data_IF_551696059770
#
_entry.id   IF_551696059770
#
_cell.length_a   1.000
_cell.length_b   1.000
_cell.length_c   1.000
_cell.angle_alpha   90.00
_cell.angle_beta   90.00
_cell.angle_gamma   90.00
#
_symmetry.space_group_name_H-M   'P 1'
#
loop_
_entity.id
_entity.type
_entity.pdbx_description
1 polymer ?
#
# COMPACT_ATOMS: atom_id res chain seq x y z
N UNK A 1 -3.81 -13.01 -3.87
CA UNK A 1 -3.89 -12.20 -5.32
C UNK A 1 -2.82 -11.38 -5.49
N UNK A 2 -2.54 -10.42 -5.13
CA UNK A 2 -1.13 -9.54 -5.27
C UNK A 2 0.27 -10.39 -5.41
N UNK A 3 0.52 -11.68 -4.84
CA UNK A 3 1.37 -12.07 -4.94
C UNK A 3 1.28 -13.21 -5.96
N UNK A 4 0.10 -13.73 -6.66
CA UNK A 4 -0.29 -14.50 -7.61
C UNK A 4 -0.45 -13.72 -8.78
N UNK A 5 -0.49 -12.62 -8.84
CA UNK A 5 -0.25 -11.86 -9.95
C UNK A 5 0.65 -11.07 -9.54
N UNK A 6 1.95 -11.27 -9.48
CA UNK A 6 3.42 -11.02 -9.32
C UNK A 6 3.93 -12.38 -10.04
N UNK A 7 3.30 -13.09 -9.95
CA UNK A 7 4.07 -14.72 -10.42
C UNK A 7 3.84 -14.25 -11.70
N UNK A 8 1.88 -14.39 -11.87
CA UNK A 8 1.47 -14.60 -13.25
C UNK A 8 2.38 -13.60 -14.14
N UNK A 9 3.14 -12.24 -14.06
CA UNK A 9 3.25 -11.12 -14.38
C UNK A 9 4.79 -11.52 -14.96
N UNK A 10 5.46 -12.40 -13.65
CA UNK A 10 6.77 -12.81 -14.67
C UNK A 10 6.82 -14.01 -15.52
N UNK A 11 5.94 -14.78 -15.31
CA UNK A 11 5.81 -15.64 -15.96
C UNK A 11 5.62 -15.50 -17.49
N UNK A 12 4.56 -14.77 -17.84
CA UNK A 12 4.07 -13.69 -19.21
C UNK A 12 4.94 -12.74 -19.71
N UNK A 13 5.81 -12.31 -18.73
CA UNK A 13 7.67 -11.62 -19.17
C UNK A 13 8.54 -12.83 -19.15
N UNK A 14 8.06 -14.04 -19.07
CA UNK A 14 9.70 -14.54 -19.44
C UNK A 14 10.98 -14.80 -17.83
N UNK A 15 10.21 -13.74 -17.29
CA UNK A 15 11.26 -14.27 -15.85
C UNK A 15 11.14 -15.08 -15.63
N UNK A 16 12.52 -16.19 -15.32
CA UNK A 16 12.20 -17.06 -14.18
C UNK A 16 13.05 -16.91 -13.12
N UNK A 17 13.86 -15.98 -13.08
CA UNK A 17 14.56 -15.86 -12.19
C UNK A 17 14.55 -14.32 -11.29
N UNK A 18 14.12 -13.75 -10.51
CA UNK A 18 14.54 -12.10 -10.08
C UNK A 18 15.49 -11.90 -8.48
N UNK A 19 16.17 -10.95 -8.66
CA UNK A 19 15.93 -9.85 -7.30
C UNK A 19 15.15 -9.14 -6.85
N UNK A 20 14.20 -8.99 -6.49
CA UNK A 20 13.44 -8.57 -5.96
C UNK A 20 13.66 -7.20 -5.10
N UNK A 21 12.96 -6.07 -5.02
CA UNK A 21 13.21 -5.16 -4.07
C UNK A 21 11.70 -4.91 -4.07
N UNK A 22 10.94 -4.23 -2.68
CA UNK A 22 9.92 -4.12 -2.54
C UNK A 22 9.71 -2.99 -1.18
N UNK A 23 8.94 -1.87 -1.67
CA UNK A 23 8.33 -0.94 -0.40
C UNK A 23 7.04 -1.63 -0.02
N UNK A 24 7.01 -1.10 1.57
CA UNK A 24 5.56 -1.37 2.20
C UNK A 24 5.31 -2.64 1.42
N UNK A 25 3.63 -2.58 0.64
CA UNK A 25 2.73 -3.48 0.15
C UNK A 25 3.83 -4.20 -0.98
N UNK A 26 4.21 -3.45 -1.30
CA UNK A 26 5.73 -4.78 -2.43
C UNK A 26 6.30 -5.11 -2.14
N UNK A 27 7.08 -5.13 -0.62
CA UNK A 27 7.39 -5.96 -0.15
C UNK A 27 7.01 -7.34 0.51
N UNK A 28 5.36 -6.88 0.70
CA UNK A 28 4.70 -8.21 1.41
C UNK A 28 4.37 -8.80 0.24
N UNK A 29 3.80 -8.35 -0.89
CA UNK A 29 3.67 -9.56 -1.96
C UNK A 29 5.03 -9.69 -2.55
N UNK A 30 6.01 -9.65 -2.35
CA UNK A 30 7.10 -10.04 -2.99
C UNK A 30 7.94 -11.12 -2.20
N UNK A 31 7.65 -11.11 -0.84
CA UNK A 31 7.69 -11.78 0.75
C UNK A 31 6.59 -13.41 0.23
N UNK A 32 5.39 -12.80 -0.21
CA UNK A 32 4.50 -13.60 -0.06
C UNK A 32 4.64 -14.84 -1.12
N UNK A 33 5.26 -14.04 -2.35
CA UNK A 33 5.53 -14.60 -4.16
C UNK A 33 6.88 -15.16 -3.89
N UNK A 34 7.70 -15.13 -2.83
CA UNK A 34 9.05 -16.01 -2.71
C UNK A 34 9.07 -17.11 -1.69
N UNK A 35 7.82 -17.18 -0.82
CA UNK A 35 7.15 -18.74 0.03
C UNK A 35 6.50 -18.97 -0.63
N UNK A 36 5.45 -18.63 -1.45
CA UNK A 36 5.03 -19.73 -2.43
C UNK A 36 5.73 -19.94 -4.24
N UNK A 37 7.03 -19.67 -4.65
CA UNK A 37 7.91 -20.10 -5.47
C UNK A 37 8.45 -19.63 -5.06
N UNK A 38 9.67 -20.26 -4.47
CA UNK A 38 10.85 -19.51 -3.83
C UNK A 38 12.01 -19.76 -4.94
N UNK A 39 12.39 -20.81 -5.87
CA UNK A 39 13.25 -20.98 -7.17
C UNK A 39 12.71 -19.46 -8.04
N UNK A 40 11.52 -18.94 -7.93
CA UNK A 40 11.66 -17.89 -8.71
C UNK A 40 12.61 -16.80 -8.03
N UNK A 41 12.86 -16.31 -7.25
CA UNK A 41 13.87 -15.34 -6.72
C UNK A 41 15.05 -15.60 -5.66
N UNK A 42 16.40 -14.89 -6.33
CA UNK A 42 17.35 -14.71 -6.18
C UNK A 42 17.79 -14.53 -4.57
N UNK A 43 16.98 -13.05 -4.43
CA UNK A 43 17.43 -12.44 -3.11
C UNK A 43 16.04 -11.52 -3.10
N UNK A 44 15.95 -11.03 -1.54
CA UNK A 44 14.54 -10.30 -1.30
C UNK A 44 15.63 -9.09 -0.40
N UNK A 45 15.06 -7.97 -1.04
CA UNK A 45 14.88 -6.76 -0.10
C UNK A 45 13.76 -6.13 0.04
N UNK A 46 13.38 -6.11 1.34
CA UNK A 46 11.76 -5.68 2.04
C UNK A 46 11.91 -4.24 3.04
N UNK A 47 12.23 -3.30 2.30
CA UNK A 47 11.64 -1.81 2.67
C UNK A 47 10.98 -1.41 3.45
N UNK A 48 10.63 -1.06 4.45
CA UNK A 48 9.28 -0.68 5.33
C UNK A 48 8.04 -1.31 5.35
N UNK A 49 8.11 -2.96 5.24
CA UNK A 49 7.12 -3.69 4.87
C UNK A 49 6.94 -4.60 5.90
N UNK A 50 5.67 -4.87 6.73
CA UNK A 50 5.45 -5.94 7.78
C UNK A 50 5.86 -7.31 7.06
N UNK A 51 6.85 -8.41 7.57
CA UNK A 51 6.56 -9.94 7.70
C UNK A 51 5.76 -10.62 8.02
N UNK A 52 4.50 -10.09 8.57
CA UNK A 52 3.41 -10.74 9.70
C UNK A 52 2.44 -9.49 9.20
N UNK A 53 1.45 -10.26 10.20
CA UNK A 53 -0.41 -9.12 10.38
C UNK A 53 0.04 -7.91 10.82
N UNK A 54 -0.36 -6.93 10.18
CA UNK A 54 0.03 -5.53 10.45
C UNK A 54 -0.46 -5.13 11.88
N UNK A 55 -0.04 -4.39 12.69
CA UNK A 55 -0.73 -4.25 14.36
C UNK A 55 -2.19 -3.58 14.18
N UNK A 56 -2.86 -4.17 15.21
CA UNK A 56 -4.27 -3.83 15.08
C UNK A 56 -4.72 -2.84 15.22
N UNK A 57 -3.91 -1.61 15.81
CA UNK A 57 -4.22 -0.12 15.05
C UNK A 57 -4.35 0.52 13.71
N UNK A 58 -3.42 -0.45 13.22
CA UNK A 58 -3.46 -0.38 11.19
C UNK A 58 -4.09 -0.61 10.91
N UNK A 59 -4.65 -2.14 11.16
CA UNK A 59 -5.79 -2.72 10.51
C UNK A 59 -7.18 -2.33 10.57
N UNK A 60 -7.18 -1.57 11.86
CA UNK A 60 -8.75 -1.16 12.30
C UNK A 60 -8.96 0.50 11.01
N UNK A 61 -7.82 1.07 11.28
CA UNK A 61 -7.57 2.52 10.59
C UNK A 61 -7.38 2.50 9.24
N UNK A 62 -7.18 1.58 8.69
CA UNK A 62 -6.71 1.33 7.27
C UNK A 62 -8.22 1.32 6.59
N UNK A 63 -9.52 0.21 6.98
CA UNK A 63 -10.72 0.77 6.35
C UNK A 63 -11.23 2.32 6.29
N UNK A 64 -10.82 2.91 7.34
CA UNK A 64 -11.57 3.98 7.86
C UNK A 64 -11.24 5.02 6.69
N UNK A 65 -9.93 5.23 6.88
CA UNK A 65 -9.31 6.20 5.77
C UNK A 65 -9.35 5.78 4.99
N UNK A 66 -9.51 4.34 4.32
CA UNK A 66 -9.55 3.95 3.04
C UNK A 66 -11.17 4.41 2.08
N UNK A 67 -12.33 4.35 2.98
CA UNK A 67 -13.58 4.74 2.75
C UNK A 67 -13.71 6.10 2.93
N UNK A 68 -13.12 6.67 3.79
CA UNK A 68 -13.10 8.19 3.92
C UNK A 68 -12.62 8.94 2.94
N UNK A 69 -11.60 8.67 2.27
CA UNK A 69 -10.61 9.13 1.27
C UNK A 69 -11.53 8.62 -0.43
N UNK A 70 -12.48 7.60 -0.15
CA UNK A 70 -13.05 7.63 -1.73
C UNK A 70 -14.03 8.45 -1.57
N UNK A 71 -15.11 8.41 -0.54
CA UNK A 71 -15.89 9.44 0.14
C UNK A 71 -15.59 10.46 -0.62
N UNK A 72 -14.86 11.63 0.10
CA UNK A 72 -14.24 12.84 -0.36
C UNK A 72 -13.67 13.21 -1.68
N UNK A 73 -12.97 12.13 -2.38
CA UNK A 73 -12.79 12.20 -4.05
C UNK A 73 -13.91 12.05 -4.79
N UNK A 74 -15.00 11.57 -4.38
CA UNK A 74 -16.22 11.33 -5.47
C UNK A 74 -16.81 12.81 -4.84
N UNK A 75 -16.75 13.55 -3.59
CA UNK A 75 -17.53 14.94 -3.98
C UNK A 75 -16.61 15.85 -4.33
N UNK A 76 -15.35 15.63 -4.65
CA UNK A 76 -14.50 17.38 -5.31
C UNK A 76 -15.29 17.33 -6.89
N UNK A 77 -15.11 19.00 -6.41
CA UNK A 77 -16.41 19.64 -7.79
C UNK A 77 -15.97 18.94 -8.80
N UNK A 78 -16.08 19.27 -9.60
CA UNK A 78 -16.27 18.99 -11.29
C UNK A 78 -15.28 20.45 -12.03
N UNK A 79 -14.49 19.93 -13.09
CA UNK A 79 -13.53 20.40 -13.49
C UNK A 79 -12.73 21.42 -13.50
N UNK A 80 -12.50 21.06 -11.44
CA UNK A 80 -11.25 21.62 -10.91
C UNK A 80 -9.79 20.89 -11.55
N UNK A 81 -8.99 21.80 -11.52
CA UNK A 81 -7.54 21.37 -11.69
C UNK A 81 -6.72 20.68 -10.10
N UNK A 82 -5.80 19.75 -10.61
CA UNK A 82 -5.44 18.62 -9.64
C UNK A 82 -4.97 19.11 -8.21
N UNK A 83 -4.46 20.62 -8.17
CA UNK A 83 -3.88 21.15 -7.01
C UNK A 83 -5.07 21.80 -6.08
N UNK A 84 -6.19 22.27 -6.75
CA UNK A 84 -7.42 22.07 -6.31
C UNK A 84 -7.85 21.37 -5.45
N UNK A 85 -7.91 20.04 -6.14
CA UNK A 85 -8.54 18.72 -5.83
C UNK A 85 -7.74 18.48 -4.30
N UNK A 86 -6.43 18.21 -4.44
CA UNK A 86 -5.79 18.07 -3.27
C UNK A 86 -5.83 19.11 -2.18
N UNK A 87 -6.15 20.73 -2.22
CA UNK A 87 -6.33 21.38 -1.24
C UNK A 87 -7.94 20.97 -0.96
N UNK A 88 -8.65 20.71 -1.54
CA UNK A 88 -9.93 19.85 -1.21
C UNK A 88 -10.38 18.80 0.07
N UNK A 89 -9.29 18.06 -0.56
CA UNK A 89 -9.24 16.45 0.05
C UNK A 89 -8.53 16.67 1.10
N UNK A 90 -7.36 17.66 1.55
CA UNK A 90 -6.78 18.01 2.80
C UNK A 90 -7.75 18.65 3.79
N UNK A 91 -8.27 20.13 3.41
CA UNK A 91 -9.27 20.51 4.01
C UNK A 91 -10.51 18.98 4.98
N UNK A 92 -10.98 18.42 3.77
CA UNK A 92 -11.83 17.89 4.40
C UNK A 92 -11.41 16.29 5.43
N UNK A 93 -10.26 15.97 4.77
CA UNK A 93 -9.30 15.12 5.86
C UNK A 93 -9.29 15.52 7.30
N UNK A 94 -8.88 16.58 7.44
CA UNK A 94 -8.57 17.14 8.31
C UNK A 94 -9.77 17.30 9.42
N UNK A 95 -10.74 17.62 8.44
CA UNK A 95 -12.00 18.20 9.60
C UNK A 95 -12.73 16.62 10.36
N UNK A 96 -12.11 15.63 9.21
CA UNK A 96 -13.30 14.46 9.41
C UNK A 96 -12.14 13.20 10.21
N UNK A 97 -11.06 13.85 10.17
CA UNK A 97 -10.15 12.74 11.03
C UNK A 97 -10.28 13.05 12.58
N UNK A 98 -10.27 11.59 13.59
CA UNK A 98 -10.06 12.08 14.94
C UNK A 98 -8.93 12.88 15.16
N UNK A 99 -9.41 13.44 16.55
CA UNK A 99 -8.12 14.63 16.72
C UNK A 99 -6.95 14.10 17.31
N UNK A 100 -7.30 12.72 17.82
CA UNK A 100 -6.38 12.18 18.83
C UNK A 100 -5.78 11.27 17.19
N UNK A 101 -5.65 11.47 16.37
CA UNK A 101 -4.42 11.17 14.95
C UNK A 101 -3.83 12.24 14.73
N UNK A 102 -3.45 13.34 15.78
CA UNK A 102 -2.60 14.25 15.81
C UNK A 102 -1.61 14.34 15.91
N UNK A 103 -1.00 12.66 17.06
CA UNK A 103 0.29 12.95 17.52
C UNK A 103 0.79 11.96 16.88
N UNK A 104 0.25 11.49 15.35
CA UNK A 104 1.79 11.44 14.35
C UNK A 104 2.31 12.65 14.02
N UNK A 105 3.58 13.29 15.00
CA UNK A 105 4.21 14.25 14.83
C UNK A 105 4.68 14.75 13.55
N UNK A 106 4.36 15.80 13.26
CA UNK A 106 4.33 16.95 11.93
C UNK A 106 5.50 16.42 11.05
N UNK A 107 5.95 14.99 11.09
CA UNK A 107 7.10 14.53 9.99
C UNK A 107 6.37 14.49 8.43
N UNK A 108 6.89 15.25 7.80
CA UNK A 108 6.60 15.48 6.20
C UNK A 108 6.03 13.86 5.71
N UNK A 109 4.61 13.71 6.28
CA UNK A 109 3.90 12.63 5.60
C UNK A 109 4.24 13.42 3.85
N UNK A 110 4.74 12.78 3.25
CA UNK A 110 4.40 12.53 1.98
C UNK A 110 3.31 11.84 2.34
N UNK A 111 2.01 12.12 2.21
CA UNK A 111 1.22 11.32 2.43
C UNK A 111 1.17 10.29 1.76
N UNK A 112 0.17 8.97 2.36
CA UNK A 112 0.17 8.08 0.83
C UNK A 112 -0.24 8.54 -0.22
N UNK A 113 0.92 8.37 -1.32
CA UNK A 113 0.90 8.67 -2.79
C UNK A 113 -0.26 8.03 -3.56
N UNK A 114 -1.72 8.53 -3.49
CA UNK A 114 -2.54 8.26 -4.15
C UNK A 114 -2.63 9.14 -5.51
N UNK A 115 -2.80 8.68 -6.20
CA UNK A 115 -2.91 9.23 -7.69
C UNK A 115 -4.60 9.14 -8.33
N UNK A 116 -4.72 10.74 -8.58
CA UNK A 116 -6.21 11.18 -9.22
C UNK A 116 -6.24 10.57 -9.96
N UNK A 117 -6.97 9.67 -10.69
CA UNK A 117 -7.32 9.84 -12.07
C UNK A 117 -8.56 10.88 -12.77
N UNK A 118 -8.27 11.72 -13.83
CA UNK A 118 -8.98 12.82 -14.40
C UNK A 118 -10.27 12.04 -15.16
N UNK A 119 -11.37 12.34 -14.85
CA UNK A 119 -12.54 11.75 -15.87
C UNK A 119 -13.03 12.47 -16.62
N UNK A 120 -13.89 12.01 -17.57
CA UNK A 120 -14.29 12.44 -19.04
C UNK A 120 -15.06 13.33 -18.40
N UNK A 121 -15.91 13.25 -17.42
CA UNK A 121 -17.15 14.30 -17.09
C UNK A 121 -16.64 15.51 -16.31
N UNK A 122 -15.14 15.88 -15.73
CA UNK A 122 -14.38 16.95 -15.06
C UNK A 122 -14.20 15.92 -13.41
N UNK A 123 -14.67 15.18 -13.58
CA UNK A 123 -14.47 14.60 -12.07
C UNK A 123 -13.17 13.64 -12.04
N UNK A 124 -12.68 13.51 -10.43
CA UNK A 124 -11.74 12.92 -10.48
C UNK A 124 -12.13 11.56 -9.55
N UNK A 125 -11.49 10.40 -10.01
CA UNK A 125 -11.37 9.20 -9.23
C UNK A 125 -10.46 8.79 -8.66
N UNK A 126 -10.29 7.54 -7.62
CA UNK A 126 -9.00 6.85 -7.32
C UNK A 126 -7.93 5.95 -8.56
N UNK A 127 -6.90 6.09 -9.06
CA UNK A 127 -6.55 5.27 -9.78
C UNK A 127 -6.48 3.97 -9.21
N UNK A 128 -6.12 3.76 -7.93
CA UNK A 128 -5.92 2.70 -7.19
C UNK A 128 -7.19 2.20 -6.39
N UNK A 129 -7.21 0.18 -6.95
CA UNK A 129 -8.15 0.16 -5.74
C UNK A 129 -8.05 -0.20 -4.54
N UNK A 130 -8.43 0.98 -3.95
CA UNK A 130 -8.14 0.88 -2.22
C UNK A 130 -9.12 -0.33 -1.63
N UNK A 131 -10.14 -0.77 -2.19
CA UNK A 131 -10.80 -1.99 -1.28
C UNK A 131 -10.18 -2.95 -1.54
N UNK A 132 -8.91 -3.60 -2.73
CA UNK A 132 -8.08 -4.43 -3.01
C UNK A 132 -7.63 -3.97 -2.29
N UNK A 133 -6.58 -2.92 -2.04
CA UNK A 133 -5.32 -3.44 -1.22
C UNK A 133 -5.54 -3.39 0.57
N UNK A 134 -6.52 -2.54 0.97
CA UNK A 134 -7.24 -2.80 2.09
C UNK A 134 -7.24 -3.90 2.35
N UNK A 135 -8.03 -4.81 1.39
CA UNK A 135 -8.30 -6.39 2.40
C UNK A 135 -7.25 -6.77 2.35
N UNK A 136 -6.09 -6.79 1.81
CA UNK A 136 -4.84 -7.51 1.11
C UNK A 136 -3.83 -7.25 2.73
N UNK A 137 -4.31 -6.23 3.06
CA UNK A 137 -3.23 -5.25 3.86
C UNK A 137 -3.93 -5.61 5.65
N UNK A 138 -4.86 -5.72 5.15
CA UNK A 138 -6.19 -6.25 6.92
C UNK A 138 -6.13 -8.00 7.24
N UNK A 139 -6.34 -8.65 5.69
CA UNK A 139 -6.32 -9.96 5.86
C UNK A 139 -4.81 -10.63 6.41
N UNK A 140 -4.96 -11.71 7.22
CA UNK A 140 -3.58 -12.17 7.12
C UNK A 140 -3.51 -13.26 6.09
N UNK A 141 -3.27 -13.06 5.11
CA UNK A 141 -2.81 -14.33 4.21
C UNK A 141 -1.84 -15.28 4.46
N UNK A 142 -2.81 -16.27 4.24
CA UNK A 142 -2.31 -17.71 4.36
C UNK A 142 -0.74 -18.29 3.91
N UNK A 143 0.56 -17.57 4.58
CA UNK A 143 1.81 -17.89 3.56
C UNK A 143 2.20 -19.17 4.01
N UNK A 144 2.20 -19.97 2.82
CA UNK A 144 2.67 -21.30 3.22
C UNK A 144 3.96 -21.57 2.38
N UNK A 145 5.30 -22.51 2.89
CA UNK A 145 6.29 -22.57 1.98
C UNK A 145 7.19 -21.68 2.95
N UNK A 146 8.38 -22.17 2.50
CA UNK A 146 9.60 -21.72 3.06
C UNK A 146 10.95 -21.04 1.76
N UNK A 147 11.05 -19.76 2.44
CA UNK A 147 12.33 -19.07 1.00
C UNK A 147 13.45 -19.26 2.43
N UNK A 148 14.32 -20.44 1.51
CA UNK A 148 16.31 -19.93 2.25
C UNK A 148 16.94 -19.04 1.61
N UNK A 149 16.68 -18.20 0.93
CA UNK A 149 17.19 -18.00 0.12
C UNK A 149 17.48 -16.14 1.07
N UNK A 150 18.44 -15.23 0.59
CA UNK A 150 19.20 -14.55 1.36
C UNK A 150 17.78 -13.41 1.00
N UNK A 151 17.16 -12.64 1.91
CA UNK A 151 16.36 -11.35 2.55
C UNK A 151 16.70 -10.83 3.88
N UNK A 152 16.83 -9.56 2.71
CA UNK A 152 17.40 -8.17 3.67
C UNK A 152 16.37 -7.26 4.02
N UNK A 153 16.22 -7.05 5.08
CA UNK A 153 15.28 -5.82 6.04
C UNK A 153 15.92 -4.85 6.22
N UNK A 154 15.24 -3.35 5.55
CA UNK A 154 15.64 -2.10 5.44
C UNK A 154 14.92 -1.50 6.42
N UNK A 155 14.76 -0.91 7.45
CA UNK A 155 13.90 -0.19 8.34
C UNK A 155 14.52 1.00 8.55
N UNK A 156 13.77 2.15 8.81
CA UNK A 156 14.17 3.55 9.48
C UNK A 156 13.83 3.42 11.13
N UNK A 157 14.85 4.20 12.05
CA UNK A 157 14.63 4.29 13.13
C UNK A 157 13.09 4.67 13.52
N UNK A 158 12.42 5.12 12.92
CA UNK A 158 11.17 5.39 13.30
C UNK A 158 9.97 4.86 12.22
N UNK A 159 10.24 3.11 11.97
CA UNK A 159 8.96 2.50 10.92
C UNK A 159 8.28 1.85 12.26
N UNK A 160 6.90 1.78 12.05
CA UNK A 160 5.80 1.60 12.62
C UNK A 160 6.27 -0.39 12.16
N UNK A 161 6.91 -1.14 11.82
CA UNK A 161 6.88 -2.23 11.62
C UNK A 161 8.33 -2.26 12.50
N UNK A 162 8.12 -3.78 13.45
CA UNK A 162 8.97 -4.37 14.10
C UNK A 162 9.34 -5.35 12.97
N UNK A 163 11.15 -6.10 12.93
CA UNK A 163 10.99 -7.61 12.32
C UNK A 163 12.42 -7.39 13.11
#
# INVERSE_FOLDING_TARGET
MFAQDLIHFMNTKGITKCILIGHSMGGMSGLLAALMQPAMFEMLFLEDCAVGPLPQRLRDLLPIYGNLLQEIVSEIPPNVNEDEAWIFIKEKMKTLMPKDSSNVKKRRSRGVPVVLKHQPDGRYSLKADLASAISFLTSSPDSKGIYEGPAFFIYGTHSPYEV
#
